data_IF_079698194876
#
_entry.id   IF_079698194876
#
_cell.length_a   1.000
_cell.length_b   1.000
_cell.length_c   1.000
_cell.angle_alpha   90.00
_cell.angle_beta   90.00
_cell.angle_gamma   90.00
#
_symmetry.space_group_name_H-M   'P 1'
#
loop_
_entity.id
_entity.type
_entity.pdbx_description
1 polymer ?
#
# COMPACT_ATOMS: atom_id res chain seq x y z
N UNK A 1 35.08 -0.54 6.54
CA UNK A 1 34.42 -1.76 6.62
C UNK A 1 32.70 -1.33 6.22
N UNK A 2 32.29 -0.13 6.76
CA UNK A 2 30.58 0.08 6.77
C UNK A 2 30.23 0.50 4.92
N UNK A 3 31.31 1.47 4.69
CA UNK A 3 31.33 1.46 3.47
C UNK A 3 31.06 0.60 1.86
N UNK A 4 31.65 -0.68 2.39
CA UNK A 4 31.43 -1.78 1.38
C UNK A 4 30.33 -2.53 1.72
N UNK A 5 29.87 -2.28 2.71
CA UNK A 5 28.23 -2.89 2.80
C UNK A 5 27.15 -2.19 2.06
N UNK A 6 27.07 -1.03 2.70
CA UNK A 6 26.57 0.46 1.93
C UNK A 6 26.34 -0.10 0.35
N UNK A 7 27.27 -0.27 -0.40
CA UNK A 7 27.65 0.04 -1.83
C UNK A 7 27.40 -1.77 -1.90
N UNK A 8 27.15 -2.66 -1.57
CA UNK A 8 26.87 -3.76 -1.72
C UNK A 8 25.18 -4.01 -1.64
N UNK A 9 24.74 -3.36 -0.31
CA UNK A 9 22.86 -2.95 -0.33
C UNK A 9 22.57 -2.52 -1.79
N UNK A 10 23.33 -1.70 -2.12
CA UNK A 10 23.07 -0.40 -3.43
C UNK A 10 22.86 -1.32 -4.87
N UNK A 11 24.36 -1.89 -4.52
CA UNK A 11 24.41 -2.98 -5.91
C UNK A 11 23.44 -4.32 -6.08
N UNK A 12 23.07 -4.50 -4.94
CA UNK A 12 22.09 -5.79 -5.09
C UNK A 12 20.92 -5.28 -5.69
N UNK A 13 21.20 -4.11 -5.46
CA UNK A 13 19.20 -3.38 -5.78
C UNK A 13 19.70 -3.06 -7.70
N UNK A 14 20.81 -2.74 -8.06
CA UNK A 14 21.30 -2.21 -9.43
C UNK A 14 21.91 -3.12 -10.38
N UNK A 15 22.07 -4.50 -10.42
CA UNK A 15 22.17 -5.57 -10.94
C UNK A 15 21.17 -6.07 -11.08
N UNK A 16 20.03 -5.87 -12.48
CA UNK A 16 20.24 -6.50 -13.78
C UNK A 16 19.26 -5.84 -15.10
N UNK A 17 20.06 -5.04 -15.69
CA UNK A 17 19.43 -4.65 -16.94
C UNK A 17 20.49 -5.25 -18.03
N UNK A 18 20.23 -5.88 -18.83
CA UNK A 18 20.59 -5.34 -20.34
C UNK A 18 20.06 -6.66 -21.03
N UNK A 19 18.27 -6.92 -21.89
CA UNK A 19 18.36 -7.19 -23.30
C UNK A 19 16.64 -6.41 -23.60
N UNK A 20 16.95 -5.98 -24.79
CA UNK A 20 15.98 -5.82 -25.68
C UNK A 20 14.58 -6.56 -25.86
N UNK A 21 13.49 -5.65 -26.10
CA UNK A 21 12.79 -5.77 -27.60
C UNK A 21 11.77 -4.93 -27.84
N UNK A 22 11.68 -4.50 -29.29
CA UNK A 22 10.87 -3.66 -29.98
C UNK A 22 9.16 -3.49 -30.13
N UNK A 23 8.97 -2.61 -30.04
CA UNK A 23 7.39 -2.15 -30.99
C UNK A 23 6.24 -2.76 -31.00
N UNK A 24 5.59 -2.13 -30.23
CA UNK A 24 3.88 -2.01 -31.22
C UNK A 24 3.05 -1.15 -30.77
N UNK A 25 3.20 -0.18 -31.73
CA UNK A 25 1.49 0.79 -31.58
C UNK A 25 0.70 0.39 -31.76
N UNK A 26 -0.69 1.33 -30.57
CA UNK A 26 -2.17 0.89 -30.78
C UNK A 26 -2.83 2.57 -30.61
N UNK A 27 -4.01 2.83 -31.26
CA UNK A 27 -4.70 3.66 -31.12
C UNK A 27 -5.43 4.13 -30.20
N UNK A 28 -6.04 4.97 -29.60
CA UNK A 28 -6.22 4.87 -28.54
C UNK A 28 -7.98 6.00 -29.15
N UNK A 29 -8.79 5.68 -29.16
CA UNK A 29 -10.47 6.02 -29.07
C UNK A 29 -10.40 6.56 -27.96
N UNK A 30 -10.89 8.51 -27.41
CA UNK A 30 -11.89 9.03 -26.70
C UNK A 30 -13.28 8.79 -26.36
N UNK A 31 -13.67 8.38 -25.79
CA UNK A 31 -14.95 8.75 -25.22
C UNK A 31 -15.15 9.89 -24.44
N UNK A 32 -16.09 10.52 -24.11
CA UNK A 32 -16.64 11.97 -23.66
C UNK A 32 -17.36 11.41 -22.31
N UNK A 33 -17.08 11.69 -21.54
CA UNK A 33 -18.36 11.13 -20.01
C UNK A 33 -18.71 12.70 -19.62
N UNK A 34 -20.36 12.77 -19.90
CA UNK A 34 -21.26 13.35 -19.61
C UNK A 34 -21.47 12.99 -18.23
N UNK A 35 -21.61 13.93 -17.05
CA UNK A 35 -22.16 14.20 -15.99
C UNK A 35 -23.38 13.89 -15.36
N UNK A 36 -24.46 13.04 -15.50
CA UNK A 36 -25.64 13.06 -15.07
C UNK A 36 -25.94 12.56 -13.60
N UNK A 37 -26.62 13.65 -12.39
CA UNK A 37 -27.55 12.64 -11.39
C UNK A 37 -28.39 11.93 -11.57
N UNK A 38 -28.05 10.64 -10.95
CA UNK A 38 -28.72 9.46 -11.27
C UNK A 38 -29.07 8.87 -10.13
N UNK A 39 -30.59 8.57 -9.60
CA UNK A 39 -31.30 8.53 -8.59
C UNK A 39 -31.11 6.68 -8.05
N UNK A 40 -30.52 6.70 -7.50
CA UNK A 40 -30.11 5.07 -6.90
C UNK A 40 -31.28 4.13 -6.14
N UNK A 41 -32.20 4.18 -7.15
CA UNK A 41 -33.26 3.03 -6.56
C UNK A 41 -34.33 2.22 -7.67
N UNK A 42 -33.86 2.43 -9.11
CA UNK A 42 -34.12 1.46 -9.92
C UNK A 42 -33.12 -0.06 -10.17
N UNK A 43 -33.83 -0.54 -10.15
CA UNK A 43 -32.87 -2.60 -9.97
C UNK A 43 -32.75 -2.16 -11.59
N UNK A 44 -31.42 -1.95 -12.20
CA UNK A 44 -30.83 -2.42 -13.32
C UNK A 44 -32.09 -3.34 -14.27
N UNK A 45 -31.87 -3.54 -15.46
CA UNK A 45 -32.16 -5.02 -16.57
C UNK A 45 -31.16 -6.25 -16.17
N UNK A 46 -31.91 -7.35 -16.28
CA UNK A 46 -30.98 -8.43 -15.86
C UNK A 46 -29.81 -9.08 -16.24
N UNK A 47 -29.01 -8.51 -15.53
CA UNK A 47 -27.28 -8.79 -15.45
C UNK A 47 -27.29 -9.63 -14.35
N UNK A 48 -25.50 -10.02 -14.65
CA UNK A 48 -25.05 -10.71 -13.23
C UNK A 48 -24.74 -9.61 -12.20
N UNK A 49 -25.59 -9.17 -11.47
CA UNK A 49 -25.09 -7.99 -10.21
C UNK A 49 -25.18 -8.56 -9.23
N UNK A 50 -24.36 -8.72 -8.59
CA UNK A 50 -23.76 -9.48 -6.99
C UNK A 50 -24.70 -8.37 -6.04
N UNK A 51 -25.40 -8.49 -4.91
CA UNK A 51 -26.25 -7.61 -3.74
C UNK A 51 -25.16 -7.35 -3.11
N UNK A 52 -24.24 -6.34 -2.92
CA UNK A 52 -23.64 -6.75 -1.61
C UNK A 52 -24.71 -5.65 -0.33
N UNK A 53 -24.18 -6.71 0.68
CA UNK A 53 -24.63 -6.01 2.00
C UNK A 53 -23.78 -4.99 3.01
N UNK A 54 -24.25 -4.04 3.59
CA UNK A 54 -23.55 -3.20 4.71
C UNK A 54 -22.55 -3.81 5.02
N UNK A 55 -21.47 -3.72 5.46
CA UNK A 55 -19.98 -4.16 6.41
C UNK A 55 -19.36 -3.00 7.24
N UNK A 56 -19.17 -3.29 8.11
CA UNK A 56 -18.32 -2.83 9.34
C UNK A 56 -17.16 -3.12 9.25
N UNK A 57 -15.93 -3.12 8.20
CA UNK A 57 -14.81 -3.56 8.52
C UNK A 57 -13.83 -2.27 8.58
N UNK A 58 -12.50 -2.25 9.14
CA UNK A 58 -11.23 -1.65 8.73
C UNK A 58 -10.57 -1.81 7.83
N UNK A 59 -10.39 -0.78 6.80
CA UNK A 59 -10.25 -0.57 5.76
C UNK A 59 -8.75 -0.11 5.75
N UNK A 60 -7.42 -0.61 5.45
CA UNK A 60 -6.42 -0.81 5.67
C UNK A 60 -6.09 -0.20 4.26
N UNK A 61 -4.52 0.13 3.98
CA UNK A 61 -3.89 0.72 2.67
C UNK A 61 -2.21 1.37 2.67
N UNK A 62 -2.00 0.11 2.12
CA UNK A 62 0.19 0.32 1.66
C UNK A 62 0.29 1.55 1.25
N UNK A 63 1.33 2.08 2.05
CA UNK A 63 1.70 3.16 2.55
C UNK A 63 2.89 3.89 2.07
N UNK A 64 3.48 3.84 1.24
CA UNK A 64 5.44 3.91 0.47
C UNK A 64 5.80 4.98 1.13
N UNK A 65 6.37 4.96 1.80
CA UNK A 65 6.91 6.60 2.83
C UNK A 65 8.35 6.77 2.51
N UNK A 66 8.95 6.06 1.62
CA UNK A 66 10.17 6.01 1.37
C UNK A 66 10.84 7.36 -0.21
N UNK A 67 9.47 7.85 -0.96
CA UNK A 67 10.01 8.69 -1.91
C UNK A 67 10.58 9.68 -1.53
N UNK A 68 11.90 9.91 -2.07
CA UNK A 68 12.87 11.09 -1.82
C UNK A 68 12.64 12.24 -3.23
N UNK A 69 12.68 13.31 -3.04
CA UNK A 69 13.03 14.18 -4.15
C UNK A 69 13.45 15.80 -3.65
N UNK A 70 14.47 16.23 -4.13
CA UNK A 70 14.88 17.16 -3.82
C UNK A 70 14.97 17.85 -5.56
N UNK A 71 13.77 19.25 -5.76
CA UNK A 71 13.99 19.78 -7.20
C UNK A 71 15.28 20.95 -7.23
N UNK A 72 16.03 20.87 -6.39
CA UNK A 72 17.49 21.60 -6.59
C UNK A 72 18.07 20.53 -7.49
N UNK A 73 18.20 19.09 -7.10
CA UNK A 73 18.95 18.09 -7.57
C UNK A 73 18.46 17.15 -8.28
N UNK A 74 17.92 17.61 -9.23
CA UNK A 74 16.52 16.45 -10.24
C UNK A 74 17.23 15.49 -10.63
N UNK A 75 18.95 15.62 -10.36
CA UNK A 75 19.57 15.01 -11.46
C UNK A 75 20.80 13.83 -10.50
N UNK A 76 20.43 14.25 -9.24
CA UNK A 76 21.60 13.23 -8.31
C UNK A 76 20.82 11.93 -7.97
N UNK A 77 20.49 11.09 -7.82
CA UNK A 77 20.43 9.92 -7.72
C UNK A 77 19.92 9.14 -5.64
N UNK A 78 21.27 10.17 -5.30
CA UNK A 78 21.38 9.69 -3.75
C UNK A 78 20.43 10.96 -3.16
N UNK A 79 19.54 11.45 -4.06
CA UNK A 79 18.73 12.84 -3.31
C UNK A 79 17.41 12.43 -4.30
N UNK A 80 16.99 11.93 -5.19
CA UNK A 80 15.97 11.49 -6.14
C UNK A 80 15.80 10.49 -6.44
N UNK A 81 15.14 9.59 -5.65
CA UNK A 81 14.72 8.26 -5.76
C UNK A 81 13.87 7.42 -6.72
N UNK A 82 12.91 8.96 -6.96
CA UNK A 82 12.33 8.42 -8.70
C UNK A 82 13.26 8.34 -9.87
N UNK A 83 14.03 9.25 -10.16
CA UNK A 83 15.08 8.92 -10.89
C UNK A 83 15.84 7.99 -10.76
N UNK A 84 16.61 7.41 -9.78
CA UNK A 84 17.35 6.33 -9.34
C UNK A 84 16.42 5.41 -9.94
N UNK A 85 15.35 4.89 -9.29
CA UNK A 85 14.77 3.63 -9.65
C UNK A 85 14.20 3.44 -10.39
N UNK A 86 13.97 4.62 -12.19
CA UNK A 86 13.39 4.30 -12.93
C UNK A 86 11.90 4.77 -12.76
N UNK A 87 11.38 5.41 -11.65
CA UNK A 87 9.94 5.64 -11.60
C UNK A 87 9.21 6.40 -12.67
N UNK A 88 7.85 6.52 -13.38
CA UNK A 88 7.30 6.95 -14.32
C UNK A 88 6.10 7.77 -14.10
N UNK A 89 5.86 7.23 -13.08
CA UNK A 89 4.38 7.72 -12.59
C UNK A 89 4.75 9.24 -12.60
N UNK A 90 3.59 10.48 -12.73
CA UNK A 90 3.68 11.65 -12.55
C UNK A 90 2.23 11.73 -11.86
N UNK A 91 2.25 11.97 -10.34
CA UNK A 91 1.20 12.36 -9.17
C UNK A 91 0.80 12.96 -9.53
N UNK A 92 -0.53 13.14 -9.09
CA UNK A 92 -1.40 14.57 -8.53
C UNK A 92 -0.69 15.27 -7.22
N UNK A 93 -0.23 17.03 -7.45
CA UNK A 93 -0.07 17.41 -6.04
C UNK A 93 -0.59 18.21 -5.48
N UNK A 94 -0.94 18.58 -4.14
CA UNK A 94 -1.46 19.43 -3.74
C UNK A 94 -2.06 20.74 -3.97
N UNK A 95 -1.53 20.79 -5.44
CA UNK A 95 -2.02 22.31 -6.13
C UNK A 95 -2.85 22.29 -7.55
N UNK A 96 -3.24 20.53 -7.36
CA UNK A 96 -3.76 20.02 -8.82
C UNK A 96 -2.55 19.86 -10.21
N UNK A 97 -1.72 20.26 -10.14
CA UNK A 97 -0.36 19.57 -10.51
C UNK A 97 0.17 18.43 -10.61
N UNK A 98 0.56 18.14 -11.78
CA UNK A 98 1.40 16.44 -11.85
C UNK A 98 2.77 16.91 -11.52
N UNK A 99 3.40 16.44 -10.46
CA UNK A 99 4.90 15.94 -10.61
C UNK A 99 5.46 14.87 -9.39
N UNK A 100 6.67 15.35 -9.09
CA UNK A 100 7.38 14.25 -8.40
C UNK A 100 7.72 15.09 -6.69
N UNK A 101 7.41 14.17 -6.00
CA UNK A 101 7.02 14.53 -4.22
C UNK A 101 8.33 13.90 -3.47
N UNK A 102 8.95 14.23 -2.46
CA UNK A 102 9.06 13.76 -1.06
C UNK A 102 8.01 13.74 -0.26
N UNK A 103 8.34 12.13 -0.18
CA UNK A 103 7.41 11.62 1.17
C UNK A 103 7.39 12.02 2.80
N UNK A 104 8.19 12.86 3.17
CA UNK A 104 8.62 13.56 4.08
C UNK A 104 7.85 14.92 4.21
N UNK A 105 7.52 15.60 3.11
CA UNK A 105 6.87 16.99 2.71
C UNK A 105 5.46 17.16 3.67
N UNK A 106 5.25 17.84 4.36
CA UNK A 106 3.87 17.82 5.13
C UNK A 106 3.02 18.07 4.24
N UNK A 107 2.98 18.99 3.18
CA UNK A 107 1.97 19.26 2.64
C UNK A 107 1.15 18.55 1.85
N UNK A 108 2.37 17.60 1.48
CA UNK A 108 2.35 16.37 0.69
C UNK A 108 1.31 15.44 1.31
N UNK A 109 2.09 14.92 2.69
CA UNK A 109 1.38 14.11 3.50
C UNK A 109 -0.25 14.88 3.84
N UNK A 110 -0.24 16.10 4.79
CA UNK A 110 -1.18 16.69 4.71
C UNK A 110 -2.26 16.02 3.36
N UNK A 111 -2.24 16.18 1.95
CA UNK A 111 -2.82 16.20 1.46
C UNK A 111 -3.44 14.66 0.92
N UNK A 112 -2.21 13.95 1.02
CA UNK A 112 -2.63 12.61 0.75
C UNK A 112 -3.52 12.05 2.33
N UNK A 113 -3.46 12.13 3.31
CA UNK A 113 -4.35 11.97 4.72
C UNK A 113 -5.79 12.54 4.24
N UNK A 114 -5.86 13.80 3.61
CA UNK A 114 -7.14 13.89 2.95
C UNK A 114 -7.92 12.97 2.14
N UNK A 115 -7.35 12.86 1.34
CA UNK A 115 -7.85 11.91 0.00
C UNK A 115 -7.79 10.97 0.60
N UNK A 116 -7.25 10.06 1.85
CA UNK A 116 -7.97 8.58 2.22
C UNK A 116 -8.86 8.29 3.16
N UNK A 117 -9.15 9.59 4.19
CA UNK A 117 -9.89 9.90 4.96
C UNK A 117 -10.89 10.10 4.65
N UNK A 118 -11.12 11.20 2.79
CA UNK A 118 -12.71 10.89 2.16
C UNK A 118 -12.63 9.67 1.14
N UNK A 119 -11.39 8.86 0.90
CA UNK A 119 -11.92 7.34 0.46
C UNK A 119 -12.31 6.37 1.39
N UNK A 120 -12.58 6.94 2.97
CA UNK A 120 -13.03 5.93 4.23
C UNK A 120 -12.00 4.67 4.46
N UNK A 121 -10.97 5.26 4.35
CA UNK A 121 -9.64 4.44 4.99
C UNK A 121 -9.20 4.77 6.28
N UNK A 122 -9.46 3.98 7.07
CA UNK A 122 -9.61 3.79 8.51
C UNK A 122 -8.21 3.74 9.17
N UNK A 123 -6.88 3.40 8.19
CA UNK A 123 -5.65 3.19 8.58
C UNK A 123 -4.52 3.08 7.35
N UNK A 124 -3.42 4.03 7.77
CA UNK A 124 -1.94 3.30 6.79
C UNK A 124 -1.02 2.32 7.43
N UNK A 125 -0.77 1.74 6.71
CA UNK A 125 0.61 0.31 6.80
C UNK A 125 1.72 0.65 6.24
N UNK A 126 2.91 1.79 7.34
CA UNK A 126 3.75 2.34 6.22
C UNK A 126 4.91 1.37 6.66
N UNK A 127 5.60 1.41 4.96
CA UNK A 127 6.41 0.47 3.84
C UNK A 127 7.41 0.94 4.44
N UNK A 128 7.94 -0.16 5.50
CA UNK A 128 9.49 -0.06 6.03
C UNK A 128 10.06 -1.06 6.09
N UNK A 129 9.83 -2.23 5.51
CA UNK A 129 10.39 -3.26 5.01
C UNK A 129 11.65 -3.57 4.62
N UNK A 130 12.22 -2.26 3.79
CA UNK A 130 13.89 -2.61 3.57
C UNK A 130 14.88 -2.45 4.61
N UNK A 131 14.35 -2.72 5.67
CA UNK A 131 15.23 -2.50 7.14
C UNK A 131 14.37 -1.09 7.38
N UNK A 132 14.37 -0.58 8.42
CA UNK A 132 13.60 0.60 9.61
C UNK A 132 15.09 1.70 8.99
N UNK A 133 15.93 1.38 9.03
CA UNK A 133 17.33 2.26 9.45
C UNK A 133 18.21 2.00 7.56
N UNK A 134 17.46 1.59 6.72
CA UNK A 134 18.63 0.78 5.11
C UNK A 134 18.41 3.31 4.70
N UNK A 135 19.77 2.96 4.26
CA UNK A 135 20.45 4.00 3.48
C UNK A 135 20.38 5.25 4.33
N UNK A 136 20.71 5.09 5.44
CA UNK A 136 21.12 6.12 7.16
C UNK A 136 19.83 6.66 7.74
N UNK A 137 18.87 6.04 7.33
CA UNK A 137 17.55 6.11 8.03
C UNK A 137 16.48 6.68 7.25
N UNK A 138 16.62 6.88 5.99
CA UNK A 138 15.57 8.15 5.35
C UNK A 138 14.59 7.79 5.01
N UNK A 139 14.25 6.38 4.88
CA UNK A 139 12.94 6.02 4.92
C UNK A 139 12.08 6.05 6.64
N UNK A 140 12.83 5.64 7.95
CA UNK A 140 12.33 6.76 8.92
C UNK A 140 11.82 7.61 9.17
N UNK A 141 12.61 8.64 8.68
CA UNK A 141 12.49 9.76 8.95
C UNK A 141 11.33 10.31 8.41
N UNK A 142 11.00 10.08 7.14
CA UNK A 142 9.55 10.05 6.12
C UNK A 142 8.28 9.36 7.11
N UNK A 143 8.60 8.55 8.01
CA UNK A 143 7.99 7.30 8.50
C UNK A 143 7.54 8.04 9.58
N UNK A 144 8.41 8.39 10.35
CA UNK A 144 8.22 9.69 11.48
C UNK A 144 6.93 10.71 11.19
N UNK A 145 7.69 11.50 9.54
CA UNK A 145 7.03 12.84 9.49
C UNK A 145 5.64 12.28 8.91
N UNK A 146 5.54 10.84 9.13
CA UNK A 146 4.22 10.61 8.58
C UNK A 146 2.99 10.64 10.01
N UNK A 147 3.80 9.85 10.72
CA UNK A 147 3.06 9.41 11.97
C UNK A 147 3.22 10.58 12.38
N UNK A 148 3.60 11.80 12.77
CA UNK A 148 3.44 13.49 13.17
C UNK A 148 2.39 14.05 12.38
N UNK A 149 2.08 14.07 11.16
CA UNK A 149 1.25 14.51 10.46
C UNK A 149 -0.34 14.02 10.88
N UNK A 150 -0.06 12.33 10.86
CA UNK A 150 -1.39 11.72 11.31
C UNK A 150 -1.82 12.19 12.96
N UNK A 151 -0.98 12.27 13.87
CA UNK A 151 -1.11 12.84 15.04
C UNK A 151 -1.88 14.43 14.80
N UNK A 152 -1.21 15.45 13.87
CA UNK A 152 -1.80 16.90 13.62
C UNK A 152 -3.07 16.96 13.32
N UNK A 153 -3.35 15.99 12.13
CA UNK A 153 -4.61 15.89 11.08
C UNK A 153 -5.98 15.45 12.59
N UNK A 154 -5.56 14.45 13.28
CA UNK A 154 -6.50 13.75 14.16
C UNK A 154 -6.65 14.67 15.35
N UNK A 155 -5.82 15.65 15.56
CA UNK A 155 -5.77 16.98 16.89
C UNK A 155 -6.64 17.84 16.24
N UNK A 156 -6.50 18.28 14.59
CA UNK A 156 -7.65 19.34 14.05
C UNK A 156 -8.64 18.65 14.16
N UNK A 157 -9.46 17.35 14.58
CA UNK A 157 -10.96 17.45 14.74
C UNK A 157 -11.28 16.68 13.07
N UNK A 158 -10.05 16.51 12.16
CA UNK A 158 -10.80 16.10 10.95
C UNK A 158 -11.20 14.23 11.29
N UNK A 159 -11.75 13.85 10.13
CA UNK A 159 -12.07 12.35 10.20
C UNK A 159 -10.54 11.59 10.84
N UNK A 160 -10.84 10.97 11.95
CA UNK A 160 -9.71 10.09 12.50
C UNK A 160 -8.77 9.17 11.21
N UNK A 161 -7.71 8.91 11.19
CA UNK A 161 -7.16 8.15 10.80
C UNK A 161 -5.54 7.53 11.16
N UNK A 162 -5.72 6.12 11.22
CA UNK A 162 -4.59 5.78 11.94
C UNK A 162 -3.17 5.27 11.29
N UNK A 163 -1.85 4.54 11.98
CA UNK A 163 -1.47 3.87 11.31
C UNK A 163 -0.66 2.78 12.17
N UNK A 164 0.25 1.90 11.19
CA UNK A 164 1.06 0.91 11.69
C UNK A 164 2.28 0.87 11.04
N UNK A 165 3.32 0.45 11.65
CA UNK A 165 4.87 -0.04 10.70
C UNK A 165 4.82 -1.57 10.05
N UNK A 166 4.81 -1.50 8.84
CA UNK A 166 5.48 -3.31 8.36
C UNK A 166 6.66 -2.88 8.00
N UNK A 167 7.81 -3.97 8.97
CA UNK A 167 8.92 -3.99 8.92
C UNK A 167 9.32 -5.39 7.91
N UNK A 168 10.75 -5.59 7.76
CA UNK A 168 11.04 -6.71 6.89
C UNK A 168 12.96 -6.98 6.97
N UNK A 169 13.89 -6.53 7.97
CA UNK A 169 14.78 -7.02 7.64
C UNK A 169 14.78 -8.49 7.66
N UNK A 170 14.34 -9.29 8.31
CA UNK A 170 14.12 -10.81 7.98
C UNK A 170 14.58 -11.00 6.69
N UNK A 171 14.06 -10.27 5.34
CA UNK A 171 14.39 -10.59 4.27
C UNK A 171 15.84 -11.17 3.58
N UNK A 172 17.17 -10.05 4.53
CA UNK A 172 18.25 -9.96 4.38
C UNK A 172 18.83 -10.76 5.37
N UNK A 173 17.96 -11.23 6.78
CA UNK A 173 18.76 -11.66 8.05
C UNK A 173 17.45 -12.14 8.41
N UNK A 174 17.29 -13.93 8.27
CA UNK A 174 16.48 -14.40 8.48
C UNK A 174 16.64 -15.26 9.80
N UNK A 175 16.62 -14.39 10.24
CA UNK A 175 16.44 -14.84 12.14
C UNK A 175 15.31 -14.00 12.99
N UNK A 176 14.54 -14.64 13.73
CA UNK A 176 13.33 -14.47 14.65
C UNK A 176 13.75 -13.08 15.59
N UNK A 177 15.29 -12.88 16.05
CA UNK A 177 16.02 -11.86 16.49
C UNK A 177 16.06 -10.49 15.90
N UNK A 178 15.93 -10.82 14.41
CA UNK A 178 15.90 -9.60 13.41
C UNK A 178 14.56 -8.83 13.52
N UNK A 179 13.26 -9.48 13.76
CA UNK A 179 12.03 -9.04 14.37
C UNK A 179 12.21 -8.20 15.84
N UNK A 180 12.61 -8.94 16.67
CA UNK A 180 12.85 -7.90 17.93
C UNK A 180 13.48 -7.18 18.11
N UNK A 181 14.99 -6.64 17.60
CA UNK A 181 15.63 -5.94 17.12
C UNK A 181 14.82 -4.44 16.16
N UNK A 182 13.64 -4.75 15.13
CA UNK A 182 12.95 -3.72 14.61
C UNK A 182 12.45 -3.21 15.61
N UNK A 183 11.33 -4.06 15.90
CA UNK A 183 9.99 -4.16 17.42
C UNK A 183 11.18 -2.79 18.36
N UNK A 184 12.39 -3.33 18.61
CA UNK A 184 12.93 -2.32 19.50
C UNK A 184 12.87 -0.69 19.16
N UNK A 185 12.69 -0.84 17.81
CA UNK A 185 12.91 0.73 17.42
C UNK A 185 11.74 1.77 16.75
N UNK A 186 10.86 0.60 16.79
CA UNK A 186 9.30 0.96 16.82
C UNK A 186 8.84 1.17 18.03
N UNK A 187 8.97 0.40 19.12
CA UNK A 187 8.72 1.05 20.48
C UNK A 187 9.36 2.33 20.92
N UNK A 188 10.81 2.50 20.74
CA UNK A 188 10.96 3.94 21.23
C UNK A 188 10.69 4.70 20.39
N UNK A 189 10.84 5.12 19.03
CA UNK A 189 10.22 6.00 17.96
C UNK A 189 9.18 6.25 17.54
N UNK A 190 8.34 5.57 17.67
CA UNK A 190 6.52 5.51 17.74
C UNK A 190 5.51 5.48 18.95
N UNK A 191 5.94 4.42 19.26
CA UNK A 191 4.69 3.67 21.01
C UNK A 191 5.23 4.83 21.99
N UNK A 192 6.28 5.15 22.17
CA UNK A 192 6.61 6.37 23.21
C UNK A 192 6.25 7.84 22.76
N UNK A 193 6.10 7.72 22.00
CA UNK A 193 5.72 9.60 21.83
C UNK A 193 4.32 9.79 21.43
N UNK A 194 4.52 11.27 21.49
CA UNK A 194 2.73 11.79 21.41
C UNK A 194 1.69 10.93 20.29
N UNK A 195 2.86 10.87 19.14
CA UNK A 195 1.94 10.45 17.77
C UNK A 195 1.34 8.92 18.00
N UNK A 196 2.26 7.94 19.13
CA UNK A 196 1.96 7.02 19.55
C UNK A 196 0.42 6.66 19.97
N UNK A 197 -0.89 7.92 20.56
CA UNK A 197 -1.55 7.22 20.35
C UNK A 197 -2.68 7.10 19.03
N UNK A 198 -2.06 7.49 18.02
CA UNK A 198 -2.12 7.37 16.63
C UNK A 198 -2.54 5.71 16.20
N UNK A 199 -1.40 5.07 17.10
CA UNK A 199 -1.69 3.99 16.18
C UNK A 199 -2.74 3.09 15.93
N UNK A 200 -2.55 2.28 15.17
CA UNK A 200 -3.59 1.42 14.70
C UNK A 200 -3.51 -0.09 15.65
N UNK A 201 -4.98 -0.34 15.90
CA UNK A 201 -4.70 -1.14 17.00
C UNK A 201 -5.61 -2.91 17.02
N UNK A 202 -4.81 -3.76 17.16
CA UNK A 202 -5.74 -4.98 16.92
C UNK A 202 -5.29 -6.18 18.51
N UNK A 203 -6.40 -6.71 18.94
CA UNK A 203 -6.45 -7.21 19.66
C UNK A 203 -6.08 -6.64 20.74
N UNK A 204 -6.34 -5.35 20.93
CA UNK A 204 -5.31 -4.54 22.42
C UNK A 204 -4.44 -4.00 22.16
N UNK A 205 -4.08 -4.19 21.01
CA UNK A 205 -2.42 -3.66 21.32
C UNK A 205 -1.95 -3.39 19.84
N UNK A 206 -0.93 -2.23 19.25
CA UNK A 206 -0.73 -2.11 18.50
C UNK A 206 -0.21 -3.01 17.10
N UNK A 207 -0.81 -2.82 16.10
CA UNK A 207 -0.01 -3.49 14.90
C UNK A 207 1.07 -3.34 14.33
N UNK A 208 1.79 -4.87 14.33
CA UNK A 208 3.37 -4.97 13.43
C UNK A 208 3.05 -5.51 12.33
N UNK A 209 3.09 -5.58 11.47
CA UNK A 209 3.54 -6.10 9.76
C UNK A 209 4.34 -6.66 9.31
N UNK A 210 4.73 -8.06 9.97
CA UNK A 210 6.41 -8.43 9.36
C UNK A 210 5.84 -8.98 8.13
N UNK A 211 7.03 -8.21 7.29
CA UNK A 211 6.87 -8.85 5.23
C UNK A 211 8.14 -9.67 5.39
N UNK A 212 8.08 -10.50 4.94
CA UNK A 212 9.30 -11.72 4.62
C UNK A 212 8.75 -13.05 4.04
N UNK A 213 8.96 -13.92 3.42
CA UNK A 213 8.61 -15.43 3.39
C UNK A 213 9.46 -16.10 4.47
N UNK A 214 8.07 -16.58 4.83
CA UNK A 214 8.12 -18.14 5.65
C UNK A 214 8.58 -17.09 7.44
N UNK A 215 8.23 -15.62 7.49
CA UNK A 215 8.55 -14.33 8.56
C UNK A 215 7.62 -15.55 9.91
N UNK A 216 6.60 -16.04 9.80
CA UNK A 216 5.90 -16.65 10.66
C UNK A 216 6.59 -17.08 11.46
N UNK A 217 7.22 -18.62 10.36
CA UNK A 217 7.64 -19.93 10.89
C UNK A 217 8.93 -19.36 11.92
N UNK A 218 9.90 -18.70 10.78
CA UNK A 218 11.01 -18.23 11.45
C UNK A 218 10.63 -17.30 12.74
N UNK A 219 9.81 -16.68 13.01
CA UNK A 219 9.43 -16.56 14.44
C UNK A 219 9.29 -17.71 15.78
N UNK A 220 8.75 -18.83 14.86
CA UNK A 220 8.24 -19.58 15.81
C UNK A 220 9.20 -20.22 16.40
N UNK A 221 9.75 -20.86 15.37
CA UNK A 221 11.70 -21.31 15.47
C UNK A 221 12.51 -20.38 16.50
N UNK A 222 12.29 -19.08 16.27
CA UNK A 222 13.17 -18.29 17.73
C UNK A 222 12.34 -18.25 19.09
N UNK A 223 11.20 -17.82 19.34
CA UNK A 223 10.26 -18.34 20.14
C UNK A 223 10.27 -20.09 21.24
N UNK A 224 10.59 -20.70 20.00
CA UNK A 224 10.68 -21.92 20.26
C UNK A 224 11.83 -22.77 20.96
N UNK A 225 12.84 -21.91 20.68
CA UNK A 225 14.00 -22.17 21.19
C UNK A 225 14.77 -21.53 22.05
N UNK A 226 13.57 -20.14 22.22
CA UNK A 226 13.83 -19.85 23.53
C UNK A 226 14.29 -18.13 23.70
N UNK A 227 14.41 -17.67 22.33
CA UNK A 227 13.73 -16.38 21.59
C UNK A 227 13.25 -15.56 23.61
N UNK A 228 13.76 -14.40 23.26
CA UNK A 228 13.15 -13.46 23.87
C UNK A 228 12.13 -12.57 23.29
N UNK A 229 10.78 -12.09 23.71
CA UNK A 229 10.29 -10.96 23.09
C UNK A 229 9.85 -10.04 23.74
N UNK A 230 10.62 -9.25 24.60
CA UNK A 230 10.31 -8.25 25.05
C UNK A 230 9.34 -7.11 24.61
N UNK A 231 9.94 -7.06 23.10
CA UNK A 231 8.98 -5.99 22.30
C UNK A 231 8.65 -6.05 21.21
N UNK A 232 8.60 -7.40 20.91
CA UNK A 232 7.45 -7.47 19.79
C UNK A 232 6.22 -8.21 20.99
N UNK A 233 6.54 -8.70 22.35
CA UNK A 233 4.91 -8.60 22.90
C UNK A 233 3.92 -7.58 22.84
N UNK A 234 4.66 -6.60 22.80
CA UNK A 234 3.87 -5.29 23.19
C UNK A 234 3.00 -4.88 21.48
N UNK A 235 3.35 -5.68 20.40
CA UNK A 235 2.31 -5.78 19.57
C UNK A 235 1.77 -6.81 19.31
N UNK A 236 0.47 -6.25 18.61
CA UNK A 236 -0.09 -7.30 17.67
C UNK A 236 0.98 -7.76 16.66
N UNK A 237 1.52 -8.85 16.29
CA UNK A 237 2.03 -9.17 14.83
C UNK A 237 1.32 -9.93 14.13
N UNK A 238 1.26 -9.57 12.69
CA UNK A 238 0.75 -10.14 11.64
C UNK A 238 1.86 -10.10 10.35
N UNK A 239 1.32 -11.18 9.71
CA UNK A 239 2.59 -11.30 8.63
C UNK A 239 2.11 -10.97 7.25
N UNK A 240 2.98 -10.64 6.52
CA UNK A 240 3.08 -10.39 5.11
C UNK A 240 4.08 -10.59 4.34
N UNK A 241 3.43 -11.50 3.08
CA UNK A 241 4.41 -12.35 1.78
C UNK A 241 4.42 -11.90 0.51
N UNK A 242 4.59 -12.84 -0.41
CA UNK A 242 4.78 -12.69 -1.93
C UNK A 242 3.54 -13.97 -2.66
N UNK A 243 3.42 -14.59 -1.47
CA UNK A 243 2.57 -15.94 -1.63
C UNK A 243 0.80 -16.04 -1.82
N UNK A 244 0.25 -14.81 -1.62
CA UNK A 244 -1.38 -14.71 -1.45
C UNK A 244 -1.74 -15.52 -0.82
N UNK A 245 -1.00 -15.78 0.70
CA UNK A 245 -1.65 -16.47 1.77
C UNK A 245 -3.20 -16.17 2.44
N UNK A 246 -4.12 -16.63 2.58
CA UNK A 246 -5.46 -16.42 3.11
C UNK A 246 -4.93 -15.67 4.59
N UNK A 247 -5.58 -14.89 5.19
CA UNK A 247 -5.10 -13.99 6.22
C UNK A 247 -3.97 -13.28 6.60
N UNK A 248 -3.12 -13.13 5.68
CA UNK A 248 -2.24 -12.31 5.61
C UNK A 248 -2.23 -11.18 4.82
N UNK A 249 -1.32 -9.97 5.24
CA UNK A 249 -1.36 -8.51 4.71
C UNK A 249 -0.82 -8.28 3.30
N UNK A 250 -0.36 -8.79 3.03
CA UNK A 250 0.37 -9.30 1.41
C UNK A 250 0.88 -8.60 1.69
N UNK A 251 1.91 -8.54 -0.21
CA UNK A 251 1.99 -7.41 -0.57
C UNK A 251 2.18 -7.70 -1.97
N UNK A 252 2.87 -8.41 -2.95
CA UNK A 252 3.05 -8.99 -4.20
C UNK A 252 1.65 -10.27 -4.39
N UNK A 253 0.25 -9.79 -5.03
CA UNK A 253 -0.86 -10.76 -4.52
C UNK A 253 -1.29 -11.17 -6.17
N UNK A 254 -0.60 -12.26 -6.57
CA UNK A 254 -0.37 -13.20 -7.76
C UNK A 254 -1.48 -13.83 -8.12
N UNK A 255 -2.26 -14.73 -7.14
CA UNK A 255 -2.94 -15.46 -7.10
C UNK A 255 -4.30 -15.01 -7.20
N UNK A 256 -4.46 -13.74 -7.01
CA UNK A 256 -5.74 -12.77 -7.13
C UNK A 256 -5.94 -12.79 -5.15
N UNK A 257 -7.14 -11.92 -5.06
CA UNK A 257 -7.71 -12.02 -3.16
C UNK A 257 -8.05 -13.31 -2.64
N UNK A 258 -7.45 -13.80 -1.65
CA UNK A 258 -8.20 -14.47 -0.92
C UNK A 258 -8.81 -14.76 -0.20
N UNK A 259 -10.24 -15.15 0.26
CA UNK A 259 -11.31 -15.45 1.32
C UNK A 259 -10.41 -15.77 2.84
N UNK A 260 -10.45 -14.66 3.53
CA UNK A 260 -10.39 -15.32 5.19
C UNK A 260 -11.39 -14.13 5.82
N UNK A 261 -11.76 -14.51 7.13
CA UNK A 261 -12.62 -14.13 7.72
C UNK A 261 -11.91 -13.03 9.12
N UNK A 262 -10.89 -12.80 8.78
CA UNK A 262 -9.93 -11.68 9.78
C UNK A 262 -9.53 -11.00 8.46
N UNK A 263 -8.60 -11.20 7.20
CA UNK A 263 -8.14 -10.34 6.53
C UNK A 263 -8.28 -10.58 4.90
N UNK A 264 -8.59 -9.96 3.73
CA UNK A 264 -8.72 -9.26 2.70
C UNK A 264 -7.66 -8.95 1.74
N UNK A 265 -7.10 -8.65 1.29
CA UNK A 265 -6.07 -8.51 0.33
C UNK A 265 -6.28 -7.68 -0.85
N UNK A 266 -6.76 -6.48 -1.50
CA UNK A 266 -6.75 -6.42 -2.88
C UNK A 266 -5.69 -5.48 -3.77
N UNK A 267 -5.59 -5.95 -4.72
CA UNK A 267 -4.79 -5.11 -5.41
C UNK A 267 -4.96 -4.63 -7.07
N UNK A 268 -4.97 -3.83 -7.46
CA UNK A 268 -5.15 -3.57 -8.61
C UNK A 268 -4.31 -3.76 -9.78
N UNK A 269 -3.02 -4.27 -9.81
CA UNK A 269 -1.75 -4.97 -10.52
C UNK A 269 -0.27 -4.79 -9.80
N UNK A 270 0.63 -5.56 -10.54
CA UNK A 270 1.92 -5.46 -9.86
C UNK A 270 3.10 -5.62 -10.84
N UNK A 271 3.69 -4.74 -10.69
CA UNK A 271 4.90 -5.20 -12.04
C UNK A 271 6.48 -4.82 -11.27
N UNK A 272 6.88 -5.26 -10.57
CA UNK A 272 8.22 -5.04 -9.72
C UNK A 272 9.33 -5.11 -10.72
N UNK A 273 9.27 -5.26 -12.06
CA UNK A 273 10.35 -5.98 -13.52
C UNK A 273 11.63 -6.38 -12.86
N UNK A 274 11.66 -7.14 -11.83
CA UNK A 274 12.53 -7.96 -11.61
C UNK A 274 12.40 -9.79 -11.47
N UNK A 275 12.12 -9.87 -12.70
CA UNK A 275 11.75 -11.49 -13.42
C UNK A 275 10.49 -12.29 -12.83
N UNK A 276 10.01 -11.11 -12.24
CA UNK A 276 8.77 -12.26 -11.66
C UNK A 276 7.66 -11.70 -13.11
N UNK A 277 6.30 -12.82 -13.31
CA UNK A 277 5.39 -11.93 -14.26
C UNK A 277 4.73 -11.65 -13.45
N UNK A 278 4.45 -10.16 -14.30
CA UNK A 278 3.71 -8.97 -14.07
C UNK A 278 2.17 -9.43 -14.05
N UNK A 279 1.38 -8.97 -13.09
CA UNK A 279 -0.22 -8.81 -12.56
C UNK A 279 -0.92 -7.61 -13.25
N UNK A 280 -1.26 -8.09 -14.71
CA UNK A 280 -1.58 -6.99 -15.52
C UNK A 280 -3.37 -6.42 -14.57
N UNK A 281 -2.98 -5.09 -15.01
CA UNK A 281 -3.95 -3.76 -14.83
C UNK A 281 -5.47 -3.93 -15.15
N UNK A 282 -5.29 -4.85 -16.44
CA UNK A 282 -6.30 -4.60 -17.28
C UNK A 282 -7.54 -3.66 -17.50
N UNK A 283 -7.34 -2.65 -17.59
CA UNK A 283 -7.85 -1.31 -17.49
C UNK A 283 -8.95 -1.37 -15.90
N UNK A 284 -8.39 -2.26 -14.64
CA UNK A 284 -8.95 -2.21 -13.90
C UNK A 284 -9.93 -3.37 -13.85
N UNK A 285 -10.01 -4.11 -14.56
CA UNK A 285 -10.74 -5.71 -14.49
C UNK A 285 -10.12 -6.58 -13.37
N UNK A 286 -8.89 -6.91 -13.03
CA UNK A 286 -7.87 -7.28 -11.69
C UNK A 286 -8.52 -6.58 -10.49
N UNK A 287 -8.14 -5.39 -10.76
CA UNK A 287 -8.96 -4.64 -9.22
C UNK A 287 -10.53 -5.08 -8.64
N UNK A 288 -11.04 -5.27 -10.30
CA UNK A 288 -12.72 -5.21 -9.89
C UNK A 288 -12.68 -7.51 -9.21
N UNK A 289 -12.05 -7.83 -10.32
CA UNK A 289 -12.11 -8.86 -9.55
C UNK A 289 -11.80 -9.55 -8.54
N UNK A 290 -10.69 -8.40 -7.40
CA UNK A 290 -9.73 -8.84 -6.30
C UNK A 290 -11.49 -8.14 -5.19
N UNK A 291 -12.05 -7.14 -6.25
CA UNK A 291 -13.24 -6.70 -4.58
C UNK A 291 -14.60 -7.38 -5.00
N UNK A 292 -14.74 -8.10 -6.19
CA UNK A 292 -15.52 -9.06 -6.37
C UNK A 292 -15.27 -10.59 -5.42
N UNK A 293 -14.11 -10.70 -5.01
CA UNK A 293 -14.00 -12.24 -3.87
C UNK A 293 -14.19 -11.39 -2.48
N UNK A 294 -14.23 -10.18 -2.34
CA UNK A 294 -14.55 -9.36 -1.03
C UNK A 294 -16.14 -9.25 -1.04
N UNK A 295 -16.94 -9.30 -2.13
CA UNK A 295 -17.93 -8.96 -2.23
C UNK A 295 -18.95 -10.12 -1.76
N UNK A 296 -18.26 -11.68 -2.38
CA UNK A 296 -18.93 -12.67 -2.43
C UNK A 296 -18.01 -13.88 -1.85
N UNK A 297 -17.51 -12.98 -0.62
CA UNK A 297 -16.87 -13.68 0.69
C UNK A 297 -18.26 -14.67 1.81
N UNK A 298 -17.89 -15.63 2.02
CA UNK A 298 -19.01 -16.56 2.70
C UNK A 298 -19.14 -15.79 4.42
N UNK A 299 -17.95 -15.37 4.56
CA UNK A 299 -17.93 -14.47 5.82
C UNK A 299 -17.28 -12.86 5.46
N UNK A 300 -17.68 -11.72 6.10
CA UNK A 300 -17.61 -10.59 6.07
C UNK A 300 -15.82 -10.63 6.27
N UNK A 301 -14.79 -9.94 6.12
CA UNK A 301 -13.87 -9.56 6.47
C UNK A 301 -13.25 -8.92 7.57
N UNK A 302 -13.00 -8.93 8.59
CA UNK A 302 -12.68 -7.73 10.02
C UNK A 302 -12.20 -6.71 8.98
N UNK A 303 -10.74 -7.18 8.80
CA UNK A 303 -10.49 -6.11 7.91
C UNK A 303 -9.60 -6.30 6.43
N UNK A 304 -10.00 -5.21 5.18
CA UNK A 304 -9.46 -5.23 4.25
C UNK A 304 -8.17 -4.22 4.03
N UNK A 305 -7.37 -5.08 3.58
CA UNK A 305 -6.07 -4.06 2.97
C UNK A 305 -5.73 -3.76 1.86
N UNK A 306 -5.60 -2.68 1.14
CA UNK A 306 -5.30 -2.57 -0.38
C UNK A 306 -3.92 -2.39 0.07
N UNK A 307 -3.23 -2.80 -1.44
CA UNK A 307 -1.76 -2.33 -2.29
C UNK A 307 -2.23 -2.12 -3.69
N UNK A 308 -2.05 -0.77 -3.45
CA UNK A 308 -1.21 0.30 -2.53
C UNK A 308 -1.56 1.84 -2.46
N UNK A 309 -1.49 2.58 -2.11
CA UNK A 309 -1.80 3.85 -2.28
C UNK A 309 -0.77 4.57 -3.07
N UNK A 310 0.38 4.49 -3.15
CA UNK A 310 1.40 4.89 -3.67
C UNK A 310 2.72 4.30 -3.77
N UNK A 311 3.10 3.02 -3.75
CA UNK A 311 3.50 2.12 -4.19
C UNK A 311 4.15 1.95 -5.96
N UNK A 312 4.16 2.95 -6.54
CA UNK A 312 4.51 3.27 -8.06
C UNK A 312 5.98 2.63 -8.50
N UNK A 313 6.88 1.88 -7.93
CA UNK A 313 8.06 1.53 -8.39
C UNK A 313 7.53 -0.15 -8.41
N UNK A 314 6.86 -0.98 -7.80
CA UNK A 314 5.84 -2.00 -8.12
C UNK A 314 4.81 -2.03 -8.64
N UNK A 315 4.34 -0.95 -9.40
CA UNK A 315 3.08 -0.86 -9.89
C UNK A 315 1.71 -1.05 -9.21
N UNK A 316 1.79 -0.87 -7.85
CA UNK A 316 0.58 -1.27 -6.78
C UNK A 316 -0.12 -0.01 -6.73
N UNK A 317 0.56 1.43 -6.57
CA UNK A 317 -0.26 2.53 -6.79
C UNK A 317 -1.57 2.61 -6.86
N UNK A 318 -2.79 3.18 -6.34
CA UNK A 318 -3.75 3.55 -6.91
C UNK A 318 -3.85 4.99 -6.68
N UNK A 319 -3.07 5.52 -6.28
CA UNK A 319 -3.37 7.62 -5.97
C UNK A 319 -3.16 8.07 -7.48
N UNK A 320 -4.29 8.70 -7.79
CA UNK A 320 -4.20 9.63 -8.91
C UNK A 320 -2.89 10.07 -9.54
N UNK A 321 -2.53 9.24 -10.71
CA UNK A 321 -1.57 9.97 -11.44
C UNK A 321 -1.22 10.21 -13.21
N UNK A 322 -1.37 11.61 -13.45
CA UNK A 322 -1.39 11.12 -15.13
C UNK A 322 -0.94 10.56 -16.37
N UNK A 323 -0.10 9.32 -15.83
CA UNK A 323 0.54 8.36 -16.59
C UNK A 323 0.63 6.85 -15.68
N UNK A 324 0.54 6.25 -16.32
CA UNK A 324 1.21 5.29 -15.30
C UNK A 324 2.35 4.73 -15.49
N UNK A 325 3.22 3.80 -15.32
CA UNK A 325 4.76 3.80 -15.41
C UNK A 325 4.82 3.42 -16.94
N UNK A 326 3.96 2.96 -18.12
CA UNK A 326 4.01 2.98 -19.38
C UNK A 326 3.66 3.80 -20.17
N UNK A 327 3.28 5.25 -19.40
CA UNK A 327 3.41 6.43 -20.07
C UNK A 327 1.64 6.10 -20.49
N UNK A 328 1.06 5.69 -20.19
CA UNK A 328 -0.61 5.61 -20.26
C UNK A 328 -1.44 6.22 -19.95
N UNK A 329 -2.23 7.41 -20.08
CA UNK A 329 -2.93 8.86 -19.40
C UNK A 329 -3.98 7.36 -18.77
N UNK A 330 -4.13 7.26 -17.37
CA UNK A 330 -5.46 7.11 -16.37
C UNK A 330 -5.18 7.41 -15.00
N UNK A 331 -5.41 8.98 -15.16
CA UNK A 331 -5.45 10.22 -14.44
C UNK A 331 -6.08 9.44 -13.10
N UNK A 332 -7.23 9.11 -12.82
CA UNK A 332 -8.03 8.42 -11.90
C UNK A 332 -8.79 6.99 -11.60
N UNK A 333 -8.66 6.44 -12.56
CA UNK A 333 -9.69 4.90 -12.61
C UNK A 333 -9.19 4.15 -11.48
N UNK A 334 -8.22 4.14 -11.34
CA UNK A 334 -8.29 3.05 -9.73
C UNK A 334 -8.36 4.11 -8.29
N UNK A 335 -8.08 5.46 -8.14
CA UNK A 335 -8.63 6.24 -7.21
C UNK A 335 -10.47 6.17 -7.40
N UNK A 336 -10.80 6.27 -8.17
CA UNK A 336 -12.14 6.41 -8.08
C UNK A 336 -12.98 5.10 -8.03
N UNK A 337 -12.45 3.89 -8.31
CA UNK A 337 -12.69 2.36 -8.06
C UNK A 337 -12.44 2.20 -6.51
N UNK A 338 -11.76 2.25 -5.76
CA UNK A 338 -11.15 2.58 -4.67
C UNK A 338 -12.54 2.82 -3.51
N UNK A 339 -12.78 4.87 -3.72
CA UNK A 339 -13.49 5.48 -3.21
C UNK A 339 -15.27 4.79 -3.21
N UNK A 340 -15.34 4.36 -4.79
CA UNK A 340 -16.65 3.38 -5.01
C UNK A 340 -16.92 2.30 -4.31
N UNK A 341 -15.98 1.26 -4.74
CA UNK A 341 -16.09 -0.07 -3.92
C UNK A 341 -15.78 -0.06 -2.05
N UNK A 342 -15.31 0.96 -1.64
CA UNK A 342 -15.19 1.50 0.06
C UNK A 342 -16.29 1.95 0.09
N UNK A 343 -16.99 2.62 -0.33
CA UNK A 343 -18.52 3.41 -0.35
C UNK A 343 -19.68 1.84 -0.33
N UNK A 344 -19.55 1.16 -1.53
CA UNK A 344 -20.33 -0.13 -1.82
C UNK A 344 -20.00 -0.97 -0.60
N UNK A 345 -19.11 -1.29 -0.36
CA UNK A 345 -18.74 -2.43 1.27
C UNK A 345 -19.26 -1.78 1.99
N UNK A 346 -19.55 -0.13 2.65
CA UNK A 346 -19.75 0.33 3.63
C UNK A 346 -21.25 0.03 3.45
N UNK A 347 -21.85 1.01 2.50
CA UNK A 347 -23.22 0.94 2.58
C UNK A 347 -24.23 -0.06 1.73
N UNK A 348 -23.64 -0.93 1.64
CA UNK A 348 -24.49 -2.05 0.08
C UNK A 348 -24.54 -1.56 -1.00
N UNK A 349 -25.59 -1.98 -1.46
CA UNK A 349 -25.67 -1.99 -2.60
C UNK A 349 -25.83 -3.20 -4.13
N UNK A 350 -25.25 -2.45 -5.18
CA UNK A 350 -25.43 -3.58 -6.44
C UNK A 350 -24.02 -3.39 -6.84
N UNK A 351 -23.52 -4.57 -6.68
CA UNK A 351 -22.01 -4.49 -7.66
C UNK A 351 -22.39 -5.64 -9.02
N UNK A 352 -22.08 -4.82 -9.87
CA UNK A 352 -21.90 -5.16 -11.31
C UNK A 352 -20.36 -5.82 -11.85
N UNK A 353 -20.29 -6.75 -11.75
CA UNK A 353 -18.77 -7.37 -12.42
C UNK A 353 -18.37 -7.09 -13.91
N UNK A 354 -19.11 -6.77 -14.65
CA UNK A 354 -18.94 -6.56 -15.74
C UNK A 354 -18.74 -5.13 -16.42
N UNK A 355 -19.22 -4.22 -15.33
CA UNK A 355 -19.30 -2.64 -15.67
C UNK A 355 -17.69 -2.22 -14.95
N UNK A 356 -17.16 -0.93 -15.28
CA UNK A 356 -15.99 -0.27 -14.65
C UNK A 356 -16.13 0.35 -13.55
N UNK A 357 -17.61 0.89 -13.37
CA UNK A 357 -18.19 1.50 -12.18
C UNK A 357 -19.37 1.05 -11.88
N UNK A 358 -19.64 0.68 -10.76
CA UNK A 358 -21.02 0.59 -9.94
C UNK A 358 -22.16 1.79 -10.65
N UNK A 359 -23.06 1.61 -10.82
CA UNK A 359 -24.51 2.54 -11.25
C UNK A 359 -24.56 3.46 -9.77
#
# INVERSE_FOLDING_TARGET
MKRKILAAMLAAIMLFLAAGCTGGNGQNNGSEHGEGDVNVTDKPAEGNLIKVEPHDADIGIWYSVWYKYDPEYPNDSTKNLWKDWDIRYDPILPDGTYGLYDSGDKEIIMFHLKELTEAGIDFIIMDQTNHIDVGGGFINDRAIAVAQCIQEWNDAGNKPIRYCSAIGAIQWEPAGKTIEDEAVLLNNRYLRKEWGDSYYMVDGKPLLVVYGDGGEQIWKEYKDGGGQSKYCDKFTLRWADNQSRPGYYGWAYDKGTQQDENVMVVMAGWDNRKGHTPVPRNHGEWYRNSWKQVFTAKKSPKIIVINSFNEYAENTGLHTAKTDYYGNDAPDLYWNMTKQYIALFRNGGWFDPDNNLPD
#
